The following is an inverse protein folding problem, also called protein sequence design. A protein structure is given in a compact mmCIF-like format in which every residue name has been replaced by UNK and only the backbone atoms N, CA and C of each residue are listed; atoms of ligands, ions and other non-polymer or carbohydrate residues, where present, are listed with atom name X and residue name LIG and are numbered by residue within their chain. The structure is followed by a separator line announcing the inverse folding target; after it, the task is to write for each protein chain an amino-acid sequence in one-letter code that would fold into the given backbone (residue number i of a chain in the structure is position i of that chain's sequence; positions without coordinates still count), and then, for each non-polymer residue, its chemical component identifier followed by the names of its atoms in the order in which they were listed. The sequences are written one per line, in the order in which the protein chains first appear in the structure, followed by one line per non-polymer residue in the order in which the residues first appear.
data_IF_121812280400
#
_entry.id   IF_121812280400
#
_cell.length_a   1.000
_cell.length_b   1.000
_cell.length_c   1.000
_cell.angle_alpha   90.00
_cell.angle_beta   90.00
_cell.angle_gamma   90.00
#
_symmetry.space_group_name_H-M   'P 1'
#
loop_
_entity.id
_entity.type
_entity.pdbx_description
1 polymer ?
#
# COMPACT_ATOMS: atom_id res chain seq x y z
N UNK A 1 -19.35 19.43 -36.37
CA UNK A 1 -17.73 18.93 -36.14
C UNK A 1 -17.67 19.31 -34.72
N UNK A 2 -17.45 20.63 -34.03
CA UNK A 2 -17.32 21.15 -33.00
C UNK A 2 -18.20 21.11 -32.06
N UNK A 3 -19.37 20.74 -32.40
CA UNK A 3 -20.68 20.50 -31.10
C UNK A 3 -20.28 19.30 -30.81
N UNK A 4 -20.15 18.20 -31.87
CA UNK A 4 -19.98 17.04 -31.46
C UNK A 4 -19.56 16.19 -30.42
N UNK A 5 -17.31 17.25 -30.90
CA UNK A 5 -16.69 17.04 -29.83
C UNK A 5 -16.82 17.97 -28.39
N UNK A 6 -17.74 18.47 -28.36
CA UNK A 6 -17.76 19.14 -26.95
C UNK A 6 -18.90 18.29 -26.77
N UNK A 7 -20.03 17.88 -27.26
CA UNK A 7 -20.96 17.01 -26.55
C UNK A 7 -20.38 15.80 -25.93
N UNK A 8 -19.47 15.17 -26.57
CA UNK A 8 -18.72 13.89 -26.43
C UNK A 8 -18.02 14.18 -25.01
N UNK A 9 -17.25 15.21 -25.17
CA UNK A 9 -16.30 15.80 -23.49
C UNK A 9 -17.37 16.31 -22.80
N UNK A 10 -18.20 16.31 -22.90
CA UNK A 10 -19.51 16.87 -21.71
C UNK A 10 -20.15 15.16 -21.33
N UNK A 11 -20.26 14.49 -22.05
CA UNK A 11 -20.57 13.19 -21.82
C UNK A 11 -19.33 12.32 -21.05
N UNK A 12 -18.27 12.67 -21.34
CA UNK A 12 -17.10 11.89 -20.47
C UNK A 12 -16.93 12.59 -19.21
N UNK A 13 -17.14 14.12 -19.66
CA UNK A 13 -17.15 14.36 -18.09
C UNK A 13 -18.26 13.92 -16.91
N UNK A 14 -19.30 14.23 -17.77
CA UNK A 14 -20.63 13.94 -16.79
C UNK A 14 -20.47 11.97 -16.12
N UNK A 15 -20.09 11.14 -17.13
CA UNK A 15 -19.67 9.87 -16.60
C UNK A 15 -18.23 9.90 -15.94
N UNK A 16 -17.62 10.83 -15.99
CA UNK A 16 -16.71 10.82 -14.84
C UNK A 16 -17.12 11.27 -13.57
N UNK A 17 -17.79 12.36 -13.51
CA UNK A 17 -18.54 13.32 -12.33
C UNK A 17 -19.55 12.11 -11.51
N UNK A 18 -20.12 11.41 -12.01
CA UNK A 18 -20.89 9.93 -11.99
C UNK A 18 -20.32 8.86 -11.22
N UNK A 19 -18.74 8.83 -11.55
CA UNK A 19 -18.24 7.86 -10.87
C UNK A 19 -17.06 8.13 -9.81
N UNK A 20 -17.20 9.63 -9.99
CA UNK A 20 -16.79 10.55 -8.64
C UNK A 20 -18.19 10.12 -7.90
N UNK A 21 -17.17 9.70 -6.67
CA UNK A 21 -17.63 9.39 -5.19
C UNK A 21 -18.42 10.57 -4.84
N UNK A 22 -19.52 10.47 -5.54
CA UNK A 22 -20.55 12.16 -4.89
C UNK A 22 -20.78 12.14 -3.06
N UNK A 23 -20.02 12.83 -2.06
CA UNK A 23 -20.34 12.67 -1.23
C UNK A 23 -21.19 13.59 -0.73
N UNK A 24 -21.45 13.92 0.65
CA UNK A 24 -22.76 14.58 0.50
C UNK A 24 -22.42 15.69 0.41
N UNK A 25 -23.17 16.56 -0.12
CA UNK A 25 -22.51 18.07 -1.00
C UNK A 25 -23.16 19.05 0.31
N UNK A 26 -23.02 18.67 1.25
CA UNK A 26 -23.14 19.51 3.14
C UNK A 26 -21.64 19.69 3.46
N UNK A 27 -20.52 18.31 2.93
CA UNK A 27 -19.01 18.52 3.02
C UNK A 27 -18.33 19.48 2.15
N UNK A 28 -17.82 20.42 2.56
CA UNK A 28 -17.41 21.09 1.52
C UNK A 28 -16.41 22.04 2.37
N UNK A 29 -15.14 22.40 1.17
CA UNK A 29 -14.05 22.92 1.72
C UNK A 29 -13.42 21.99 3.34
N UNK A 30 -12.84 20.72 2.52
CA UNK A 30 -12.56 20.05 3.38
C UNK A 30 -11.45 19.34 3.11
N UNK A 31 -10.18 19.20 3.85
CA UNK A 31 -9.17 18.40 3.42
C UNK A 31 -8.98 16.97 3.89
N UNK A 32 -8.71 15.52 3.56
CA UNK A 32 -9.07 14.92 4.25
C UNK A 32 -7.34 13.87 3.85
N UNK A 33 -6.62 13.50 4.84
CA UNK A 33 -5.49 12.72 4.61
C UNK A 33 -5.79 11.50 5.29
N UNK A 34 -4.91 10.26 5.16
CA UNK A 34 -4.96 9.21 5.81
C UNK A 34 -3.35 8.99 5.32
N UNK A 35 -2.78 7.78 6.15
CA UNK A 35 -1.73 7.34 6.55
C UNK A 35 -1.79 6.07 6.12
N UNK A 36 -0.85 5.23 5.61
CA UNK A 36 -0.75 3.76 5.69
C UNK A 36 0.93 3.48 6.07
N UNK A 37 1.61 2.90 6.34
CA UNK A 37 3.11 2.87 7.04
C UNK A 37 3.64 1.30 6.94
N UNK A 38 5.02 0.90 6.42
CA UNK A 38 5.56 -0.12 6.19
C UNK A 38 6.82 0.29 7.53
N UNK A 39 7.65 -0.77 7.08
CA UNK A 39 9.09 -0.40 7.85
C UNK A 39 10.10 0.73 7.37
N UNK A 40 9.91 0.55 6.11
CA UNK A 40 10.80 1.87 5.90
C UNK A 40 9.87 2.86 5.09
N UNK A 41 8.89 2.76 5.04
CA UNK A 41 7.75 4.21 4.53
C UNK A 41 6.84 4.20 4.79
N UNK A 42 6.66 5.54 4.64
CA UNK A 42 4.92 6.10 5.15
C UNK A 42 4.36 6.74 4.04
N UNK A 43 2.93 6.01 3.52
CA UNK A 43 2.19 7.11 2.71
C UNK A 43 1.60 7.25 2.78
N UNK A 44 1.06 8.71 2.31
CA UNK A 44 0.07 9.82 2.90
C UNK A 44 -0.63 10.13 1.71
N UNK A 45 -2.02 10.03 1.65
CA UNK A 45 -2.66 10.23 0.88
C UNK A 45 -3.97 11.55 0.97
N UNK A 46 -4.30 12.19 0.15
CA UNK A 46 -4.24 13.21 -0.12
C UNK A 46 -5.59 13.71 -0.65
N UNK A 47 -6.60 13.73 -0.18
CA UNK A 47 -7.85 14.11 -1.26
C UNK A 47 -8.32 15.67 -0.35
N UNK A 48 -8.65 16.49 -1.60
CA UNK A 48 -9.52 17.94 -0.97
C UNK A 48 -11.00 17.77 -1.50
N UNK A 49 -11.46 17.91 -1.02
CA UNK A 49 -13.25 17.90 -1.14
C UNK A 49 -13.90 19.53 -1.32
N UNK A 50 -14.19 20.14 -2.55
CA UNK A 50 -15.98 21.16 -2.53
C UNK A 50 -16.80 20.94 -3.34
N UNK A 51 -17.61 21.15 -2.39
CA UNK A 51 -19.05 20.54 -2.62
C UNK A 51 -19.16 19.46 -2.76
N UNK A 52 -18.83 18.70 -2.07
CA UNK A 52 -19.27 17.53 -2.03
C UNK A 52 -18.15 15.98 -3.34
N UNK A 53 -17.28 17.11 -3.91
CA UNK A 53 -17.17 16.38 -5.10
C UNK A 53 -15.50 16.61 -4.66
N UNK A 54 -14.60 15.19 -4.97
CA UNK A 54 -13.29 15.62 -4.88
C UNK A 54 -12.08 16.44 -5.81
N UNK A 55 -11.77 17.47 -5.51
CA UNK A 55 -11.04 18.34 -6.59
C UNK A 55 -9.68 18.00 -6.72
N UNK A 56 -9.18 17.50 -5.90
CA UNK A 56 -7.91 17.09 -5.88
C UNK A 56 -7.49 15.68 -5.33
N UNK A 57 -6.58 14.97 -5.45
CA UNK A 57 -6.18 13.22 -4.95
C UNK A 57 -4.54 13.70 -5.35
N UNK A 58 -3.87 13.52 -4.35
CA UNK A 58 -2.17 13.42 -3.99
C UNK A 58 -2.06 12.06 -3.34
N UNK A 59 -0.84 11.64 -3.56
CA UNK A 59 -0.39 10.54 -2.09
C UNK A 59 1.17 10.97 -2.36
N UNK A 60 1.90 11.11 -1.29
CA UNK A 60 3.23 11.28 -1.18
C UNK A 60 3.84 9.99 -0.44
N UNK A 61 4.96 9.30 -0.94
CA UNK A 61 5.62 8.61 0.16
C UNK A 61 6.89 9.05 1.09
N UNK A 62 6.81 9.17 1.73
CA UNK A 62 7.54 9.71 2.97
C UNK A 62 8.70 8.25 3.75
N UNK A 63 10.22 8.51 3.39
CA UNK A 63 11.39 7.67 3.81
C UNK A 63 11.32 8.01 5.27
N UNK A 64 10.88 6.70 6.49
CA UNK A 64 10.87 6.87 7.62
C UNK A 64 12.16 7.17 8.22
N UNK A 65 12.84 8.05 9.12
CA UNK A 65 14.16 7.83 10.05
C UNK A 65 13.64 6.76 11.43
N UNK A 66 15.02 7.25 11.81
CA UNK A 66 14.87 5.99 13.27
C UNK A 66 13.49 6.44 14.10
N UNK A 67 12.91 5.72 14.36
CA UNK A 67 11.84 6.08 15.61
C UNK A 67 10.77 7.01 15.18
N UNK A 68 10.37 7.46 13.82
CA UNK A 68 9.42 8.08 13.59
C UNK A 68 8.41 7.77 13.76
N UNK A 69 7.00 7.69 14.25
CA UNK A 69 5.92 7.33 14.48
C UNK A 69 4.99 7.98 13.12
N UNK A 70 4.19 7.33 12.75
CA UNK A 70 2.83 7.38 11.70
C UNK A 70 2.19 8.87 12.31
N UNK A 71 2.09 9.36 13.46
CA UNK A 71 1.78 10.91 13.78
C UNK A 71 2.51 12.05 13.54
N UNK A 72 3.93 11.51 13.64
CA UNK A 72 4.94 12.43 13.13
C UNK A 72 4.99 13.03 12.03
N UNK A 73 5.07 11.72 11.01
CA UNK A 73 4.73 12.20 9.63
C UNK A 73 3.56 12.12 8.48
N UNK A 74 2.59 11.83 9.62
CA UNK A 74 0.91 12.54 9.01
C UNK A 74 1.50 14.13 9.11
N UNK A 75 1.95 14.47 10.67
CA UNK A 75 1.91 15.90 11.26
C UNK A 75 3.02 16.98 10.04
N UNK A 76 4.35 16.43 9.15
CA UNK A 76 5.08 16.61 8.04
C UNK A 76 4.11 16.79 6.99
N UNK A 77 3.41 15.24 6.84
CA UNK A 77 2.72 15.77 5.54
C UNK A 77 1.33 16.56 5.59
N UNK A 78 0.95 16.93 6.08
CA UNK A 78 0.17 17.68 5.94
C UNK A 78 0.42 19.39 5.93
N UNK A 79 1.33 19.22 7.06
CA UNK A 79 1.53 20.94 6.44
C UNK A 79 2.46 21.40 4.99
N UNK A 80 2.91 20.17 4.77
CA UNK A 80 3.70 20.22 3.12
C UNK A 80 2.64 19.87 2.01
N UNK A 81 1.79 19.09 2.26
CA UNK A 81 1.01 19.07 1.45
C UNK A 81 -0.02 20.66 1.18
N UNK A 82 -0.46 20.91 2.47
CA UNK A 82 -1.13 22.37 2.20
C UNK A 82 -0.74 23.59 1.89
N UNK A 83 0.59 23.51 2.27
CA UNK A 83 1.13 24.44 2.05
C UNK A 83 1.93 24.61 -0.08
N UNK A 84 1.88 22.74 -0.30
CA UNK A 84 2.66 23.14 -1.57
C UNK A 84 1.03 22.94 -2.44
N UNK A 85 0.17 23.01 -1.87
CA UNK A 85 -1.37 23.31 -2.94
C UNK A 85 -2.10 24.32 -2.52
N UNK A 86 -1.72 25.40 -1.51
CA UNK A 86 -2.27 26.37 -1.13
C UNK A 86 -3.84 26.23 -0.27
N UNK A 87 -3.89 24.85 -0.02
CA UNK A 87 -5.21 24.85 0.73
C UNK A 87 -5.76 25.68 1.86
N UNK A 88 -6.99 26.65 1.80
CA UNK A 88 -8.00 26.80 2.76
C UNK A 88 -8.61 26.62 3.60
N UNK A 89 -8.62 25.21 3.25
CA UNK A 89 -9.80 24.43 4.08
C UNK A 89 -9.87 24.54 5.36
N UNK A 90 -10.91 25.02 6.57
CA UNK A 90 -10.55 24.99 7.90
C UNK A 90 -10.74 23.77 8.73
N UNK A 91 -11.64 22.47 7.88
CA UNK A 91 -11.38 21.52 8.80
C UNK A 91 -10.58 20.19 7.74
N UNK A 92 -10.03 19.40 8.92
CA UNK A 92 -9.08 18.75 8.82
C UNK A 92 -10.28 17.20 8.95
N UNK A 93 -9.95 15.95 8.07
CA UNK A 93 -10.20 14.64 8.46
C UNK A 93 -9.09 13.73 8.71
N UNK A 94 -8.90 13.49 9.94
CA UNK A 94 -7.60 12.44 10.22
C UNK A 94 -7.74 11.14 10.66
N UNK A 95 -7.00 9.69 10.66
CA UNK A 95 -7.26 8.84 11.31
C UNK A 95 -7.36 9.07 12.99
N UNK A 96 -6.15 10.11 13.52
CA UNK A 96 -6.31 9.98 14.58
C UNK A 96 -6.15 11.51 15.04
N UNK A 97 -6.42 11.85 16.01
CA UNK A 97 -5.88 13.21 16.55
C UNK A 97 -4.71 13.81 16.43
N UNK A 98 -4.93 15.20 15.66
CA UNK A 98 -3.54 15.88 16.23
C UNK A 98 -3.91 17.52 16.09
N UNK A 99 -3.17 18.00 16.43
CA UNK A 99 -2.72 19.50 17.13
C UNK A 99 -2.28 20.22 15.93
N UNK A 100 -3.07 21.36 15.34
CA UNK A 100 -2.89 22.24 14.05
C UNK A 100 -3.85 23.60 14.22
N UNK A 101 -3.47 23.61 15.76
CA UNK A 101 -3.58 24.89 16.17
C UNK A 101 -4.89 25.49 15.86
N UNK A 102 -5.31 26.50 16.87
CA UNK A 102 -6.93 26.97 16.76
C UNK A 102 -7.48 27.32 15.54
N UNK A 103 -6.64 27.30 14.19
CA UNK A 103 -7.72 27.93 13.13
C UNK A 103 -8.00 27.37 12.60
N UNK A 104 -7.77 25.71 12.59
CA UNK A 104 -7.80 24.47 11.98
C UNK A 104 -8.59 23.07 12.60
N UNK A 105 -9.99 23.00 12.45
CA UNK A 105 -10.70 22.28 13.03
C UNK A 105 -10.43 20.37 12.40
N UNK A 106 -9.78 19.74 13.48
CA UNK A 106 -9.53 18.47 13.16
C UNK A 106 -10.54 17.37 13.42
N UNK A 107 -10.80 16.88 12.84
CA UNK A 107 -11.77 15.56 13.30
C UNK A 107 -11.75 14.07 12.62
N UNK A 108 -12.00 13.71 13.41
CA UNK A 108 -11.41 12.13 13.32
C UNK A 108 -12.74 11.31 13.38
N UNK A 109 -13.47 11.15 12.04
CA UNK A 109 -14.57 10.69 11.53
C UNK A 109 -14.55 8.88 11.96
N UNK A 110 -15.58 8.53 12.49
CA UNK A 110 -16.22 7.38 13.09
C UNK A 110 -16.92 6.36 12.36
N UNK A 111 -17.82 7.15 11.83
CA UNK A 111 -19.28 6.35 11.02
C UNK A 111 -19.74 7.26 9.87
N UNK A 112 -20.93 7.12 9.18
CA UNK A 112 -21.14 8.31 8.32
C UNK A 112 -20.32 8.30 6.78
N UNK A 113 -20.82 9.39 6.04
CA UNK A 113 -20.06 9.89 4.70
C UNK A 113 -18.70 10.16 4.94
N UNK A 114 -18.37 11.19 6.40
CA UNK A 114 -17.07 11.65 6.41
C UNK A 114 -16.29 10.33 6.82
N UNK A 115 -16.34 9.28 7.24
CA UNK A 115 -15.89 8.11 7.23
C UNK A 115 -15.83 7.34 5.93
N UNK A 116 -16.38 7.13 5.35
CA UNK A 116 -16.50 6.92 3.77
C UNK A 116 -15.37 7.41 3.25
N UNK A 117 -15.29 9.10 2.82
CA UNK A 117 -13.89 9.45 2.68
C UNK A 117 -12.71 9.12 2.96
N UNK A 118 -12.32 9.05 4.76
CA UNK A 118 -11.21 8.63 5.05
C UNK A 118 -11.06 7.59 4.94
N UNK A 119 -11.92 6.41 4.68
CA UNK A 119 -11.43 5.03 4.11
C UNK A 119 -11.04 5.39 2.72
N UNK A 120 -11.96 6.17 1.57
CA UNK A 120 -11.49 6.18 0.44
C UNK A 120 -10.13 6.27 0.64
N UNK A 121 -9.58 7.67 1.16
CA UNK A 121 -7.93 8.40 1.24
C UNK A 121 -7.24 7.07 1.43
N UNK A 122 -7.61 6.27 2.49
CA UNK A 122 -6.62 4.99 2.94
C UNK A 122 -6.09 3.92 1.68
N UNK A 123 -7.99 3.58 1.14
CA UNK A 123 -7.55 2.60 0.06
C UNK A 123 -7.13 3.20 -1.14
N UNK A 124 -7.08 4.85 -0.94
CA UNK A 124 -6.07 5.18 -2.06
C UNK A 124 -4.30 5.06 -1.58
N UNK A 125 -3.77 5.48 -0.68
CA UNK A 125 -2.60 5.25 -0.19
C UNK A 125 -2.33 3.46 -0.21
N UNK A 126 -3.27 2.98 0.29
CA UNK A 126 -2.77 1.24 -0.21
C UNK A 126 -2.60 1.10 -1.55
N UNK A 127 -3.74 0.94 -2.49
CA UNK A 127 -3.32 1.02 -3.67
C UNK A 127 -2.03 1.77 -3.97
N UNK A 128 -1.39 2.68 -3.97
CA UNK A 128 0.07 3.99 -4.53
C UNK A 128 0.80 2.68 -3.92
N UNK A 129 0.56 2.03 -2.73
CA UNK A 129 1.93 1.37 -1.83
C UNK A 129 2.20 0.01 -2.96
N UNK A 130 0.84 -0.53 -3.30
CA UNK A 130 1.19 -2.03 -3.61
C UNK A 130 1.45 -1.27 -5.16
N UNK A 131 0.98 -0.36 -5.85
CA UNK A 131 1.92 -0.23 -7.17
C UNK A 131 3.28 0.12 -7.56
N UNK A 132 3.57 1.04 -5.85
CA UNK A 132 5.01 0.82 -6.08
C UNK A 132 5.79 -0.63 -5.85
N UNK A 133 5.19 -1.03 -4.77
CA UNK A 133 6.18 -2.57 -4.42
C UNK A 133 5.95 -3.74 -6.16
N UNK A 134 4.58 -2.91 -6.83
CA UNK A 134 4.55 -4.10 -8.40
C UNK A 134 5.81 -3.58 -9.28
N UNK A 135 6.30 -1.85 -9.10
CA UNK A 135 7.15 -1.08 -9.96
C UNK A 135 8.83 -1.55 -9.51
N UNK A 136 8.71 -1.87 -8.43
CA UNK A 136 10.25 -2.54 -7.57
C UNK A 136 10.27 -3.51 -8.33
N UNK A 137 9.41 -4.74 -7.83
CA UNK A 137 9.78 -6.07 -8.49
C UNK A 137 9.38 -6.14 -9.72
N UNK A 138 9.22 -4.83 -10.76
CA UNK A 138 9.90 -5.37 -12.31
C UNK A 138 10.96 -4.53 -12.80
N UNK A 139 12.11 -4.03 -11.53
CA UNK A 139 12.57 -2.94 -11.68
C UNK A 139 13.93 -4.13 -11.37
N UNK A 140 14.24 -4.32 -10.08
CA UNK A 140 14.85 -5.39 -9.26
C UNK A 140 14.07 -6.72 -9.01
N UNK A 141 13.63 -7.85 -9.30
CA UNK A 141 12.73 -8.89 -9.19
C UNK A 141 14.24 -9.85 -8.35
N UNK A 142 15.05 -9.59 -8.00
CA UNK A 142 15.87 -10.39 -7.56
C UNK A 142 16.04 -10.00 -5.62
N UNK A 143 15.78 -8.60 -5.82
CA UNK A 143 15.67 -7.54 -4.49
C UNK A 143 15.18 -8.53 -3.53
N UNK A 144 13.82 -9.10 -3.39
CA UNK A 144 13.10 -9.96 -2.51
C UNK A 144 13.75 -11.06 -2.36
N UNK A 145 14.48 -12.17 -3.58
CA UNK A 145 15.26 -13.08 -3.36
C UNK A 145 16.66 -12.86 -1.95
N UNK A 146 17.04 -11.83 -2.28
CA UNK A 146 18.41 -11.45 -2.02
C UNK A 146 18.49 -10.90 0.15
N UNK A 147 16.93 -10.21 -0.26
CA UNK A 147 16.95 -10.04 1.11
C UNK A 147 16.52 -11.09 1.72
N UNK A 148 15.70 -11.81 1.55
CA UNK A 148 15.74 -13.82 1.88
C UNK A 148 16.56 -14.17 2.57
N UNK A 149 17.32 -14.52 1.21
CA UNK A 149 18.72 -15.48 1.42
C UNK A 149 19.33 -15.08 2.33
N UNK A 150 19.81 -13.57 2.41
CA UNK A 150 20.60 -13.06 3.53
C UNK A 150 20.01 -13.32 5.14
N UNK A 151 18.36 -12.98 5.49
CA UNK A 151 17.41 -12.97 6.56
C UNK A 151 18.33 -14.79 6.71
N UNK A 152 17.86 -15.46 5.65
CA UNK A 152 17.92 -17.10 6.27
C UNK A 152 19.07 -17.35 6.83
N UNK A 153 20.19 -16.94 5.95
CA UNK A 153 21.71 -16.95 6.13
C UNK A 153 22.13 -16.78 7.51
N UNK A 154 21.28 -15.43 8.34
CA UNK A 154 21.53 -14.69 9.89
C UNK A 154 21.14 -15.86 10.54
N UNK A 155 19.75 -15.86 10.32
CA UNK A 155 18.69 -16.67 11.16
C UNK A 155 19.54 -18.12 11.31
N UNK A 156 19.36 -18.79 10.16
CA UNK A 156 20.50 -19.98 10.37
C UNK A 156 21.63 -20.41 10.76
N UNK A 157 22.36 -19.12 11.10
CA UNK A 157 23.66 -18.82 11.33
C UNK A 157 24.87 -19.53 10.14
N UNK A 158 24.42 -19.47 9.03
CA UNK A 158 25.42 -20.15 7.39
C UNK A 158 26.27 -19.49 7.37
N UNK A 159 27.84 -19.82 6.70
CA UNK A 159 28.66 -19.54 6.26
C UNK A 159 28.13 -18.64 4.98
N UNK A 160 27.00 -19.55 4.37
CA UNK A 160 26.75 -18.48 2.90
C UNK A 160 25.60 -18.78 3.11
N UNK A 161 24.54 -17.88 2.06
CA UNK A 161 22.81 -17.77 1.40
C UNK A 161 22.59 -19.37 1.18
N UNK A 162 21.66 -19.57 1.42
CA UNK A 162 21.07 -20.88 1.24
C UNK A 162 20.33 -20.61 -0.10
N UNK A 163 20.81 -20.58 -1.26
CA UNK A 163 20.22 -20.64 -2.67
C UNK A 163 19.92 -21.52 -3.23
N UNK A 164 20.15 -22.81 -2.87
CA UNK A 164 19.81 -24.16 -3.27
C UNK A 164 19.27 -24.87 -1.85
N UNK A 165 18.17 -25.25 -1.69
CA UNK A 165 17.76 -26.16 -0.11
C UNK A 165 16.84 -27.02 -1.24
N UNK A 166 17.57 -28.28 -0.42
CA UNK A 166 16.65 -29.39 -0.66
C UNK A 166 15.90 -30.24 0.81
N UNK A 167 14.51 -30.85 0.96
CA UNK A 167 13.91 -30.54 1.74
C UNK A 167 13.87 -32.58 1.81
N UNK A 168 14.07 -33.71 2.35
CA UNK A 168 13.85 -34.74 2.14
C UNK A 168 12.75 -35.36 3.51
N UNK A 169 11.55 -35.76 2.50
CA UNK A 169 10.22 -36.58 3.52
C UNK A 169 10.51 -38.09 3.68
N UNK A 170 10.65 -38.46 4.81
CA UNK A 170 10.28 -40.26 4.30
C UNK A 170 9.31 -40.33 4.87
N UNK A 171 8.22 -41.39 4.48
CA UNK A 171 7.23 -41.77 4.90
C UNK A 171 7.28 -43.47 4.81
N UNK A 172 6.50 -44.37 5.46
CA UNK A 172 6.17 -46.05 5.19
C UNK A 172 4.70 -46.26 5.70
N UNK A 173 4.43 -46.79 4.97
CA UNK A 173 2.79 -47.50 5.62
C UNK A 173 3.12 -48.35 6.33
N UNK A 174 3.00 -48.03 7.33
CA UNK A 174 3.03 -49.65 9.22
C UNK A 174 4.75 -50.50 8.67
N UNK A 175 6.08 -50.25 8.20
CA UNK A 175 6.90 -50.43 8.22
C UNK A 175 7.05 -50.98 6.81
N UNK A 176 5.98 -50.94 5.79
CA UNK A 176 6.13 -51.69 4.32
C UNK A 176 6.36 -50.19 3.32
N UNK A 177 6.82 -50.36 2.05
CA UNK A 177 6.80 -49.76 1.36
C UNK A 177 7.60 -48.45 1.28
N UNK A 178 8.53 -48.04 2.17
CA UNK A 178 9.20 -47.15 2.65
C UNK A 178 9.99 -46.21 1.12
N UNK A 179 8.83 -44.78 0.80
CA UNK A 179 9.20 -43.78 0.03
C UNK A 179 9.72 -42.46 1.02
N UNK A 180 10.56 -41.75 0.00
CA UNK A 180 11.08 -41.08 0.16
C UNK A 180 10.89 -39.86 -1.05
N UNK A 181 10.39 -38.31 -0.47
CA UNK A 181 9.85 -37.37 -1.54
C UNK A 181 11.47 -36.42 -1.38
N UNK A 182 12.04 -35.56 -2.65
CA UNK A 182 12.75 -34.75 -2.72
C UNK A 182 12.23 -33.38 -2.89
N UNK A 183 12.01 -32.29 -2.11
CA UNK A 183 11.43 -30.98 -2.69
C UNK A 183 12.81 -30.04 -2.53
N UNK A 184 12.86 -29.37 -3.70
CA UNK A 184 13.86 -28.29 -3.95
C UNK A 184 13.63 -26.87 -4.20
N UNK A 185 14.30 -26.45 -3.56
CA UNK A 185 13.89 -24.69 -3.90
C UNK A 185 15.21 -23.92 -4.38
N UNK A 186 15.35 -22.96 -4.96
CA UNK A 186 16.38 -22.34 -5.52
C UNK A 186 15.96 -20.96 -5.91
N UNK A 187 16.69 -20.28 -5.02
CA UNK A 187 16.95 -18.96 -5.14
C UNK A 187 15.54 -18.14 -4.29
N UNK A 188 14.89 -19.43 -3.17
CA UNK A 188 13.27 -18.72 -2.50
C UNK A 188 12.20 -19.16 -3.13
N UNK A 189 12.17 -19.68 -4.14
CA UNK A 189 11.34 -20.37 -5.61
C UNK A 189 11.47 -21.94 -5.67
N UNK A 190 9.79 -22.58 -5.68
CA UNK A 190 10.01 -23.94 -5.65
C UNK A 190 10.90 -24.39 -7.18
N UNK A 191 11.33 -25.77 -6.93
CA UNK A 191 12.04 -25.69 -8.75
C UNK A 191 11.22 -27.30 -8.79
N UNK A 192 9.77 -26.88 -9.29
CA UNK A 192 9.14 -28.27 -9.17
C UNK A 192 9.64 -29.37 -10.16
N UNK A 193 10.58 -28.87 -11.09
CA UNK A 193 11.09 -29.68 -12.40
C UNK A 193 12.04 -30.64 -11.56
N UNK A 194 12.40 -30.24 -10.57
CA UNK A 194 13.67 -31.00 -9.81
C UNK A 194 13.21 -32.22 -8.76
N UNK A 195 11.72 -32.07 -7.95
CA UNK A 195 11.29 -33.00 -7.19
C UNK A 195 11.94 -34.12 -7.43
N UNK A 196 11.63 -34.91 -6.69
CA UNK A 196 11.93 -36.65 -7.11
C UNK A 196 11.24 -37.51 -5.64
N UNK A 197 10.89 -38.59 -6.80
CA UNK A 197 10.49 -39.34 -5.58
C UNK A 197 11.54 -40.96 -5.34
N UNK A 198 11.79 -41.51 -4.45
CA UNK A 198 12.65 -41.99 -4.26
C UNK A 198 11.67 -43.67 -3.49
N UNK A 199 11.61 -45.04 -4.20
CA UNK A 199 11.29 -46.10 -3.61
C UNK A 199 12.50 -46.39 -2.58
N UNK A 200 12.59 -46.58 -1.37
CA UNK A 200 13.40 -47.25 -0.24
C UNK A 200 13.64 -48.93 -0.40
N UNK A 201 14.32 -49.08 -0.83
CA UNK A 201 15.12 -50.72 -0.57
C UNK A 201 15.12 -51.40 0.89
#
# INVERSE_FOLDING_TARGET
EDAQKIKEKLEILENYQSKSTIVNPKISNVDVFSIITDEQYGYVNFLQLSYGSIIRSHTLEIKKKLDETPEKILTLAVIEIRQRFNSQSSEIYLPFDLNFGSKIKVTVPQLGDKKKILDLSERNAKYFRMERFKKIQIVDPERHTDRLMSQMKQDLRLSFEPRHIECFDNSNLQGSNPVAACVVFKNGKPAKKEYRHYNIK
#
